data_IF_987022145691
#
_entry.id   IF_987022145691
#
_cell.length_a   1.000
_cell.length_b   1.000
_cell.length_c   1.000
_cell.angle_alpha   90.00
_cell.angle_beta   90.00
_cell.angle_gamma   90.00
#
_symmetry.space_group_name_H-M   'P 1'
#
loop_
_entity.id
_entity.type
_entity.pdbx_description
1 polymer ?
#
# COMPACT_ATOMS: atom_id res chain seq x y z
N UNK A 1 16.38 11.69 21.89
CA UNK A 1 15.75 11.53 20.46
C UNK A 1 15.32 10.76 20.08
N UNK A 2 13.89 11.05 19.48
CA UNK A 2 13.27 9.86 18.82
C UNK A 2 13.55 9.55 17.06
N UNK A 3 13.99 8.04 17.15
CA UNK A 3 14.12 7.49 15.85
C UNK A 3 13.04 6.84 15.18
N UNK A 4 13.17 7.41 14.01
CA UNK A 4 12.26 6.73 13.06
C UNK A 4 12.38 6.11 12.21
N UNK A 5 12.19 4.90 11.65
CA UNK A 5 11.93 3.96 10.20
C UNK A 5 11.08 3.84 9.58
N UNK A 6 11.27 4.28 8.13
CA UNK A 6 10.08 4.28 7.48
C UNK A 6 10.45 3.42 6.08
N UNK A 7 9.57 1.99 5.91
CA UNK A 7 10.01 0.66 5.56
C UNK A 7 9.17 0.90 3.96
N UNK A 8 9.72 0.70 3.33
CA UNK A 8 8.70 0.09 1.51
C UNK A 8 8.90 -1.39 1.70
N UNK A 9 7.23 -1.97 1.51
CA UNK A 9 6.76 -3.09 1.37
C UNK A 9 7.64 -4.08 0.41
N UNK A 10 7.00 -3.68 -1.14
CA UNK A 10 7.28 -4.83 -2.20
C UNK A 10 8.55 -4.37 -3.02
N UNK A 11 9.47 -5.20 -2.17
CA UNK A 11 10.65 -5.38 -2.97
C UNK A 11 11.63 -5.11 -1.90
N UNK A 12 11.55 -4.60 -1.01
CA UNK A 12 12.47 -4.32 0.00
C UNK A 12 12.10 -4.77 1.53
N UNK A 13 10.95 -5.11 1.91
CA UNK A 13 10.65 -6.46 3.21
C UNK A 13 10.14 -7.85 2.56
N UNK A 14 8.86 -7.51 2.03
CA UNK A 14 9.29 -8.56 0.70
C UNK A 14 9.29 -8.93 -0.46
N UNK A 15 10.47 -10.35 -0.09
CA UNK A 15 10.90 -10.19 -1.61
C UNK A 15 9.34 -10.66 -2.84
N UNK A 16 9.99 -9.67 -3.59
CA UNK A 16 9.20 -10.62 -5.36
C UNK A 16 8.90 -12.58 -5.48
N UNK A 17 10.21 -12.72 -4.42
CA UNK A 17 10.26 -14.51 -5.00
C UNK A 17 10.31 -15.17 -4.10
N UNK A 18 9.86 -14.84 -2.61
CA UNK A 18 9.12 -15.54 -1.46
C UNK A 18 8.17 -15.01 -0.95
N UNK A 19 7.30 -13.79 -1.55
CA UNK A 19 6.40 -13.13 -0.87
C UNK A 19 5.92 -12.84 0.66
N UNK A 20 7.49 -13.17 1.28
CA UNK A 20 7.24 -13.54 2.48
C UNK A 20 8.30 -12.36 3.44
N UNK A 21 7.93 -12.11 4.32
CA UNK A 21 8.85 -10.99 5.15
C UNK A 21 9.83 -11.89 5.76
N UNK A 22 11.43 -11.96 5.65
CA UNK A 22 12.51 -13.05 6.28
C UNK A 22 12.29 -12.99 7.46
N UNK A 23 12.70 -13.69 8.24
CA UNK A 23 12.68 -14.05 9.71
C UNK A 23 13.60 -13.36 10.39
N UNK A 24 15.04 -13.24 9.61
CA UNK A 24 16.35 -12.06 10.60
C UNK A 24 15.46 -10.84 10.11
N UNK A 25 14.73 -9.97 9.16
CA UNK A 25 14.18 -9.20 9.03
C UNK A 25 13.10 -8.89 10.11
N UNK A 26 12.18 -9.87 10.89
CA UNK A 26 11.16 -9.28 11.45
C UNK A 26 11.84 -9.08 13.23
N UNK A 27 12.93 -10.42 13.21
CA UNK A 27 13.51 -9.97 14.35
C UNK A 27 14.24 -8.76 14.89
N UNK A 28 15.02 -8.27 13.59
CA UNK A 28 15.52 -6.66 13.74
C UNK A 28 14.66 -5.70 14.11
N UNK A 29 13.37 -6.01 13.13
CA UNK A 29 12.35 -4.54 13.50
C UNK A 29 11.93 -4.78 14.92
N UNK A 30 11.42 -5.89 15.33
CA UNK A 30 11.31 -5.99 16.55
C UNK A 30 12.45 -5.93 17.60
N UNK A 31 13.68 -6.24 17.43
CA UNK A 31 14.62 -5.47 18.17
C UNK A 31 14.81 -3.68 18.20
N UNK A 32 14.33 -3.13 16.82
CA UNK A 32 14.68 -1.82 17.01
C UNK A 32 13.78 -1.23 17.90
N UNK A 33 12.14 -1.57 17.24
CA UNK A 33 11.06 -1.34 18.22
C UNK A 33 10.90 -1.28 19.64
N UNK A 34 12.03 -2.58 20.08
CA UNK A 34 11.78 -2.63 21.53
C UNK A 34 13.28 -1.51 22.42
N UNK A 35 13.71 -1.26 21.37
CA UNK A 35 14.76 -0.50 22.01
C UNK A 35 14.59 1.22 21.41
N UNK A 36 13.25 1.66 21.31
CA UNK A 36 12.39 3.01 21.09
C UNK A 36 12.54 2.94 19.84
N UNK A 37 12.83 2.40 19.24
CA UNK A 37 12.89 2.97 17.07
C UNK A 37 11.20 3.07 17.39
N UNK A 38 10.71 3.99 16.18
CA UNK A 38 9.32 4.15 16.01
C UNK A 38 9.49 4.00 14.27
N UNK A 39 8.77 2.50 13.85
CA UNK A 39 8.28 1.73 12.51
C UNK A 39 7.42 2.20 12.05
N UNK A 40 7.18 2.82 10.50
CA UNK A 40 6.70 3.37 9.83
C UNK A 40 6.44 2.19 8.33
N UNK A 41 5.40 1.82 8.26
CA UNK A 41 5.24 1.41 6.95
C UNK A 41 4.77 2.68 5.82
N UNK A 42 5.10 2.77 4.63
CA UNK A 42 5.56 3.58 3.76
C UNK A 42 5.32 2.79 2.10
N UNK A 43 4.24 2.88 1.82
CA UNK A 43 3.60 2.21 0.77
C UNK A 43 2.78 2.48 0.01
N UNK A 44 2.83 1.72 -1.51
CA UNK A 44 1.80 1.84 -2.65
C UNK A 44 0.25 1.32 -1.98
N UNK A 45 0.54 0.04 -1.20
CA UNK A 45 -0.72 -0.59 -0.74
C UNK A 45 -1.94 0.23 -0.31
N UNK A 46 -2.85 0.08 -0.09
CA UNK A 46 -4.47 0.38 1.06
C UNK A 46 -3.82 -0.40 2.24
N UNK A 47 -4.16 0.72 3.15
CA UNK A 47 -3.53 0.48 4.73
C UNK A 47 -4.80 -1.60 5.16
N UNK A 48 -5.87 -1.48 4.62
CA UNK A 48 -6.49 -3.25 4.70
C UNK A 48 -5.65 -4.13 3.91
N UNK A 49 -4.47 -3.54 3.02
CA UNK A 49 -3.49 -4.84 2.23
C UNK A 49 -2.50 -5.35 3.07
N UNK A 50 -2.41 -5.51 4.13
CA UNK A 50 -1.38 -5.13 5.25
C UNK A 50 -1.01 -5.87 6.16
N UNK A 51 -2.38 -7.25 5.70
CA UNK A 51 -2.57 -8.14 7.18
C UNK A 51 -1.28 -8.72 6.94
N UNK A 52 -0.54 -9.52 6.06
CA UNK A 52 0.86 -10.19 5.69
C UNK A 52 2.01 -9.19 6.59
N UNK A 53 1.89 -8.23 7.42
CA UNK A 53 2.92 -7.43 8.01
C UNK A 53 2.41 -7.63 9.45
N UNK A 54 1.35 -8.14 9.54
CA UNK A 54 0.76 -7.86 11.20
C UNK A 54 1.78 -8.41 12.25
N UNK A 55 2.83 -9.19 11.47
CA UNK A 55 4.20 -9.77 12.63
C UNK A 55 4.57 -8.24 12.92
N UNK A 56 5.07 -7.60 12.28
CA UNK A 56 6.18 -6.08 12.48
C UNK A 56 5.51 -5.56 13.15
N UNK A 57 6.19 -4.93 14.49
CA UNK A 57 5.77 -3.54 15.57
C UNK A 57 5.70 -2.36 14.72
N UNK A 58 4.78 -2.11 13.55
CA UNK A 58 4.94 -1.02 13.06
C UNK A 58 3.81 -0.12 13.82
N UNK A 59 4.02 1.02 13.99
CA UNK A 59 3.55 2.07 14.48
C UNK A 59 2.41 2.94 13.99
N UNK A 60 2.23 3.10 12.53
CA UNK A 60 1.77 3.68 11.53
C UNK A 60 2.35 3.13 10.17
N UNK A 61 1.30 3.67 9.35
CA UNK A 61 1.70 3.51 8.01
C UNK A 61 1.63 5.02 7.20
N UNK A 62 2.18 5.07 5.96
CA UNK A 62 1.71 5.93 5.37
C UNK A 62 1.43 5.25 4.07
N UNK A 63 0.26 4.85 3.67
CA UNK A 63 -0.53 4.23 2.82
C UNK A 63 -0.59 4.78 1.23
N UNK A 64 -1.37 4.22 0.49
CA UNK A 64 -1.55 4.99 -1.15
C UNK A 64 -1.16 5.62 -1.39
N UNK A 65 1.02 5.26 -1.09
CA UNK A 65 1.97 6.88 -1.70
C UNK A 65 1.97 7.79 -0.80
N UNK A 66 1.39 7.47 0.64
CA UNK A 66 1.19 9.03 1.02
C UNK A 66 0.16 9.39 1.56
N UNK A 67 -1.62 8.70 0.17
CA UNK A 67 -2.33 9.95 0.10
C UNK A 67 -3.41 9.50 1.43
N UNK A 68 -3.16 8.22 2.30
CA UNK A 68 -3.87 7.94 3.45
C UNK A 68 -2.92 7.84 4.70
N UNK A 69 -2.75 8.78 5.67
CA UNK A 69 -1.43 8.12 6.78
C UNK A 69 -2.47 8.11 7.88
N UNK A 70 -1.69 6.63 8.61
CA UNK A 70 -3.04 6.41 9.83
C UNK A 70 -1.53 5.87 11.02
N UNK A 71 -2.12 6.11 12.15
CA UNK A 71 -1.20 5.37 13.22
C UNK A 71 -1.96 3.71 13.36
N UNK A 72 -1.11 2.97 13.50
CA UNK A 72 -2.21 1.22 14.04
C UNK A 72 -3.37 1.15 14.84
N UNK A 73 -3.62 2.33 15.65
CA UNK A 73 -4.77 2.73 16.24
C UNK A 73 -6.26 2.86 15.33
N UNK A 74 -5.50 3.16 14.61
CA UNK A 74 -6.83 4.04 13.18
C UNK A 74 -6.72 5.00 13.07
N UNK A 75 -6.02 6.09 13.96
CA UNK A 75 -6.18 7.26 14.33
C UNK A 75 -5.74 7.80 12.62
N UNK A 76 -6.14 8.94 12.32
CA UNK A 76 -6.02 9.66 10.75
C UNK A 76 -4.89 10.72 11.06
N UNK A 77 -3.91 10.56 11.00
CA UNK A 77 -2.36 11.62 10.49
C UNK A 77 -2.98 12.53 9.23
N UNK A 78 -2.96 11.68 8.55
CA UNK A 78 -3.07 13.08 7.12
C UNK A 78 -4.37 12.22 6.17
N UNK A 79 -4.89 12.52 5.27
CA UNK A 79 -5.46 12.01 4.15
C UNK A 79 -5.76 13.13 3.19
N UNK A 80 -5.35 12.79 2.06
CA UNK A 80 -5.57 13.28 1.08
C UNK A 80 -6.00 12.87 -0.44
N UNK A 81 -7.77 13.07 -0.77
CA UNK A 81 -7.94 12.32 -1.40
C UNK A 81 -8.32 12.77 -2.92
N UNK A 82 -8.17 12.11 -3.86
CA UNK A 82 -8.13 12.91 -5.30
C UNK A 82 -9.21 13.40 -5.62
N UNK A 83 -9.63 14.65 -5.99
CA UNK A 83 -10.31 15.62 -5.93
C UNK A 83 -11.53 14.97 -7.16
N UNK A 84 -12.85 15.54 -6.75
CA UNK A 84 -13.76 14.25 -7.66
C UNK A 84 -13.31 14.70 -8.96
N UNK A 85 -12.91 16.38 -9.78
CA UNK A 85 -13.13 16.50 -10.93
C UNK A 85 -11.73 16.01 -11.46
N UNK A 86 -10.15 15.78 -11.09
CA UNK A 86 -9.48 15.65 -10.90
C UNK A 86 -9.61 13.79 -11.53
N UNK A 87 -10.54 13.02 -11.15
CA UNK A 87 -10.72 11.41 -10.82
C UNK A 87 -11.85 11.51 -12.16
N UNK A 88 -12.44 12.35 -12.46
CA UNK A 88 -13.81 13.30 -13.79
C UNK A 88 -12.98 12.89 -14.52
N UNK A 89 -11.73 13.61 -15.07
CA UNK A 89 -10.63 14.35 -16.12
C UNK A 89 -10.16 12.54 -16.25
N UNK A 90 -9.85 11.82 -15.56
CA UNK A 90 -9.25 10.12 -15.62
C UNK A 90 -10.02 9.37 -16.40
N UNK A 91 -11.26 9.63 -16.19
CA UNK A 91 -12.06 8.43 -16.49
C UNK A 91 -12.60 9.67 -18.11
N UNK A 92 -12.50 10.49 -18.65
CA UNK A 92 -12.36 10.89 -19.91
C UNK A 92 -11.59 10.90 -20.44
N UNK A 93 -10.29 10.96 -20.26
CA UNK A 93 -9.04 10.44 -21.04
C UNK A 93 -8.93 9.10 -21.34
N UNK A 94 -9.28 7.94 -20.17
CA UNK A 94 -9.31 6.90 -20.19
C UNK A 94 -10.10 6.08 -21.33
N UNK A 95 -11.32 7.16 -22.02
CA UNK A 95 -12.18 6.51 -22.66
C UNK A 95 -11.53 7.38 -24.19
N UNK A 96 -10.89 8.74 -23.97
CA UNK A 96 -10.40 9.02 -25.00
C UNK A 96 -9.21 8.24 -26.17
N UNK A 97 -8.69 7.49 -25.13
CA UNK A 97 -7.32 7.28 -24.76
C UNK A 97 -7.26 5.92 -25.44
N UNK A 98 -8.46 5.26 -25.05
CA UNK A 98 -8.42 3.67 -24.77
C UNK A 98 -7.37 2.94 -23.39
N UNK A 99 -7.41 3.10 -22.42
CA UNK A 99 -6.60 2.46 -21.63
C UNK A 99 -7.75 2.24 -20.27
N UNK A 100 -7.56 1.31 -19.39
CA UNK A 100 -8.14 1.34 -18.17
C UNK A 100 -7.43 2.36 -17.21
N UNK A 101 -8.51 2.96 -16.48
CA UNK A 101 -8.18 3.44 -15.42
C UNK A 101 -8.35 2.36 -14.11
N UNK A 102 -7.39 2.30 -12.69
CA UNK A 102 -7.79 2.16 -11.63
C UNK A 102 -8.29 2.93 -10.47
N UNK A 103 -8.93 2.91 -9.81
CA UNK A 103 -9.55 3.97 -8.38
C UNK A 103 -9.22 2.65 -7.60
N UNK A 104 -7.58 3.23 -6.18
CA UNK A 104 -7.62 2.71 -4.96
C UNK A 104 -8.18 3.15 -4.18
N UNK A 105 -9.07 2.86 -3.35
CA UNK A 105 -9.43 3.14 -1.83
C UNK A 105 -9.61 2.12 -0.64
N UNK A 106 -9.53 2.90 -0.07
CA UNK A 106 -9.37 1.85 1.68
C UNK A 106 -9.98 0.16 1.69
N UNK A 107 -11.16 0.12 0.63
CA UNK A 107 -12.11 -0.89 1.03
C UNK A 107 -11.58 -1.72 -0.28
N UNK A 108 -11.11 -1.47 -1.56
CA UNK A 108 -10.56 -2.29 -2.31
C UNK A 108 -10.26 -1.31 -3.72
N UNK A 109 -9.35 -2.02 -4.87
CA UNK A 109 -9.07 -1.39 -5.84
C UNK A 109 -10.56 -2.05 -7.19
N UNK A 110 -10.92 -0.71 -7.68
CA UNK A 110 -11.69 -0.46 -8.97
C UNK A 110 -11.73 -0.30 -9.93
N UNK A 111 -11.99 -0.76 -11.41
CA UNK A 111 -11.64 -0.66 -12.40
C UNK A 111 -12.60 -0.40 -13.39
N UNK A 112 -12.77 0.69 -13.87
CA UNK A 112 -13.68 0.71 -15.22
C UNK A 112 -13.94 0.20 -16.37
N UNK A 113 -12.79 -0.48 -16.48
CA UNK A 113 -13.08 -2.19 -17.08
C UNK A 113 -11.76 -2.64 -16.86
N UNK A 114 -12.31 -4.32 -17.16
CA UNK A 114 -11.02 -5.53 -16.97
C UNK A 114 -10.81 -6.04 -18.16
N UNK A 115 -9.41 -5.41 -18.55
CA UNK A 115 -8.18 -6.07 -19.37
C UNK A 115 -7.60 -6.90 -19.26
N UNK A 116 -6.87 -7.69 -20.01
CA UNK A 116 -5.72 -8.42 -20.07
C UNK A 116 -4.90 -7.85 -19.62
N UNK A 117 -4.50 -6.55 -19.62
CA UNK A 117 -3.41 -5.67 -18.78
C UNK A 117 -3.50 -5.71 -17.31
N UNK A 118 -4.83 -5.80 -16.92
CA UNK A 118 -5.30 -5.29 -15.24
C UNK A 118 -5.20 -6.93 -14.84
N UNK A 119 -5.93 -8.20 -15.72
CA UNK A 119 -5.54 -9.46 -14.88
C UNK A 119 -4.17 -9.67 -15.14
N UNK A 120 -3.57 -9.00 -15.82
CA UNK A 120 -1.58 -9.36 -16.03
C UNK A 120 -1.05 -8.71 -14.97
N UNK A 121 -1.35 -7.40 -14.20
CA UNK A 121 -0.93 -6.93 -13.48
C UNK A 121 -1.46 -7.20 -11.92
N UNK A 122 -2.72 -7.89 -11.94
CA UNK A 122 -3.40 -8.26 -10.56
C UNK A 122 -2.33 -9.77 -10.00
N UNK A 123 -2.53 -10.38 -11.11
CA UNK A 123 -1.55 -11.92 -11.04
C UNK A 123 -0.28 -10.97 -10.67
N UNK A 124 0.79 -10.27 -11.48
CA UNK A 124 2.13 -10.28 -10.95
C UNK A 124 2.40 -9.53 -9.92
N UNK A 125 1.53 -8.77 -9.10
CA UNK A 125 1.36 -8.19 -7.65
C UNK A 125 0.85 -9.40 -6.50
N UNK A 126 0.37 -10.27 -7.18
CA UNK A 126 -0.80 -11.43 -6.45
C UNK A 126 -1.63 -11.33 -5.70
N UNK A 127 -2.42 -10.19 -6.45
CA UNK A 127 -3.64 -9.68 -5.50
C UNK A 127 -4.89 -9.96 -6.79
N UNK A 128 -6.03 -9.90 -6.05
CA UNK A 128 -7.23 -10.36 -7.00
C UNK A 128 -7.41 -9.42 -8.29
N UNK A 129 -8.28 -9.71 -8.76
CA UNK A 129 -8.63 -8.96 -10.21
C UNK A 129 -9.43 -8.32 -9.69
N UNK A 130 -9.73 -6.99 -10.27
CA UNK A 130 -9.64 -5.61 -9.23
C UNK A 130 -11.86 -5.77 -10.17
N UNK A 131 -12.97 -5.60 -9.43
CA UNK A 131 -14.16 -5.24 -10.02
C UNK A 131 -14.45 -3.96 -10.68
#
# INVERSE_FOLDING_TARGET
>A
MTKAIFLDVDGTLISFKTHRVPASALDALREAHARGVQLFIATGRAAADLADLEAIPYDGVAALNGADCLMRDGRVVARHPIPRADFEKSLALSAELDFPVGLELNDGVFVNRVTSEVVRLAEMVAHPVPE
#
